data_IF_129671851096
#
_entry.id   IF_129671851096
#
_cell.length_a   1.000
_cell.length_b   1.000
_cell.length_c   1.000
_cell.angle_alpha   90.00
_cell.angle_beta   90.00
_cell.angle_gamma   90.00
#
_symmetry.space_group_name_H-M   'P 1'
#
loop_
_entity.id
_entity.type
_entity.pdbx_description
1 polymer ?
#
# COMPACT_ATOMS: atom_id res chain seq x y z
N UNK A 1 -10.17 -8.28 13.07
CA UNK A 1 -10.20 -7.54 14.26
C UNK A 1 -10.11 -8.33 15.65
N UNK A 2 -8.64 -8.37 16.21
CA UNK A 2 -9.32 -8.77 17.72
C UNK A 2 -9.87 -8.06 19.02
N UNK A 3 -11.05 -7.73 18.76
CA UNK A 3 -11.68 -6.94 19.65
C UNK A 3 -12.36 -7.51 20.88
N UNK A 4 -10.77 -8.82 21.77
CA UNK A 4 -10.97 -9.79 21.95
C UNK A 4 -10.79 -9.41 23.62
N UNK A 5 -10.79 -7.69 24.06
CA UNK A 5 -10.60 -7.13 25.24
C UNK A 5 -12.26 -6.80 25.71
N UNK A 6 -12.53 -7.99 26.94
CA UNK A 6 -13.93 -7.81 27.69
C UNK A 6 -14.44 -6.21 28.14
N UNK A 7 -13.21 -5.56 27.98
CA UNK A 7 -13.69 -4.13 28.53
C UNK A 7 -13.87 -3.53 27.55
N UNK A 8 -12.88 -3.64 26.55
CA UNK A 8 -13.02 -2.60 25.22
C UNK A 8 -13.86 -3.13 24.32
N UNK A 9 -14.22 -4.28 24.21
CA UNK A 9 -15.16 -4.28 22.86
C UNK A 9 -16.46 -3.27 22.89
N UNK A 10 -16.74 -3.33 21.30
CA UNK A 10 -18.17 -3.08 20.93
C UNK A 10 -18.52 -1.66 21.75
N UNK A 11 -17.84 -0.65 21.86
CA UNK A 11 -17.81 0.77 22.58
C UNK A 11 -18.46 0.81 24.69
N UNK A 12 -18.16 -0.55 24.74
CA UNK A 12 -18.28 -0.88 26.18
C UNK A 12 -17.69 0.15 27.15
N UNK A 13 -16.76 0.06 26.94
CA UNK A 13 -15.30 1.56 27.60
C UNK A 13 -16.14 2.74 27.41
N UNK A 14 -16.57 3.27 26.22
CA UNK A 14 -16.95 4.57 26.00
C UNK A 14 -18.43 4.49 26.33
N UNK A 15 -18.99 3.69 26.25
CA UNK A 15 -20.54 3.49 27.28
C UNK A 15 -20.02 3.64 29.06
N UNK A 16 -19.46 2.75 29.37
CA UNK A 16 -19.00 2.76 30.79
C UNK A 16 -18.70 4.06 31.22
N UNK A 17 -17.85 4.98 30.81
CA UNK A 17 -16.98 6.18 30.74
C UNK A 17 -18.36 7.68 30.89
N UNK A 18 -18.73 7.43 29.43
CA UNK A 18 -19.48 8.85 28.74
C UNK A 18 -20.99 8.40 28.95
N UNK A 19 -21.56 7.86 29.22
CA UNK A 19 -23.31 6.87 28.84
C UNK A 19 -23.64 8.06 30.42
N UNK A 20 -22.77 8.71 31.45
CA UNK A 20 -23.72 9.96 32.29
C UNK A 20 -23.30 10.65 32.06
N UNK A 21 -22.59 11.54 31.23
CA UNK A 21 -22.08 12.79 30.65
C UNK A 21 -23.82 13.22 29.52
N UNK A 22 -24.60 12.15 28.84
CA UNK A 22 -25.82 12.82 28.58
C UNK A 22 -26.34 12.68 29.43
N UNK A 23 -26.32 14.19 30.09
CA UNK A 23 -27.85 14.28 31.39
C UNK A 23 -28.80 14.43 30.85
N UNK A 24 -28.88 14.64 29.71
CA UNK A 24 -30.81 14.70 28.85
C UNK A 24 -30.60 14.27 27.62
N UNK A 25 -31.75 13.70 27.62
CA UNK A 25 -32.09 13.57 26.22
C UNK A 25 -32.74 14.30 25.54
N UNK A 26 -32.10 14.82 24.33
CA UNK A 26 -32.63 16.33 23.34
C UNK A 26 -32.66 15.60 21.84
N UNK A 27 -33.66 15.85 21.02
CA UNK A 27 -33.08 16.42 19.98
C UNK A 27 -32.53 16.97 19.06
N UNK A 28 -31.51 16.44 18.61
CA UNK A 28 -30.57 17.57 17.46
C UNK A 28 -30.27 16.53 16.35
N UNK A 29 -29.40 17.63 15.47
CA UNK A 29 -29.12 16.88 14.24
C UNK A 29 -27.66 17.10 13.81
N UNK A 30 -27.11 16.23 13.13
CA UNK A 30 -25.64 15.72 13.22
C UNK A 30 -25.70 15.38 11.35
N UNK A 31 -24.24 15.46 11.31
CA UNK A 31 -23.78 14.58 9.52
C UNK A 31 -23.07 13.25 10.10
N UNK A 32 -23.66 12.07 9.19
CA UNK A 32 -23.19 11.44 8.98
C UNK A 32 -22.08 10.74 7.02
N UNK A 33 -21.64 10.31 6.83
CA UNK A 33 -20.72 10.01 5.39
C UNK A 33 -21.39 8.30 5.44
N UNK A 34 -22.65 8.24 4.73
CA UNK A 34 -23.05 6.83 4.42
C UNK A 34 -23.19 6.71 3.31
N UNK A 35 -22.57 5.49 2.69
CA UNK A 35 -22.45 4.47 1.47
C UNK A 35 -24.38 4.74 0.90
N UNK A 36 -24.70 5.75 -0.48
CA UNK A 36 -26.30 5.26 -0.96
C UNK A 36 -25.80 5.07 -2.46
N UNK A 37 -26.07 3.85 -3.11
CA UNK A 37 -25.89 3.44 -3.80
C UNK A 37 -24.43 3.61 -4.71
N UNK A 38 -23.74 3.25 -4.25
CA UNK A 38 -22.22 3.40 -4.11
C UNK A 38 -21.35 4.64 -4.03
N UNK A 39 -22.32 5.83 -4.00
CA UNK A 39 -21.92 7.24 -3.78
C UNK A 39 -21.94 7.32 -1.85
N UNK A 40 -20.47 7.53 -1.25
CA UNK A 40 -20.36 8.68 -0.47
C UNK A 40 -21.19 9.43 -0.27
N UNK A 41 -22.10 10.04 0.62
CA UNK A 41 -22.68 11.20 0.87
C UNK A 41 -22.57 11.94 1.87
N UNK A 42 -22.58 12.77 2.90
CA UNK A 42 -22.89 13.32 4.17
C UNK A 42 -24.27 13.60 4.09
N UNK A 43 -25.02 12.81 4.79
CA UNK A 43 -26.10 12.57 5.37
C UNK A 43 -26.76 13.33 6.91
N UNK A 44 -27.45 13.86 6.74
CA UNK A 44 -27.96 14.70 7.69
C UNK A 44 -29.02 14.00 8.09
N UNK A 45 -28.82 13.54 10.08
CA UNK A 45 -29.36 12.58 10.69
C UNK A 45 -29.90 13.99 12.02
N UNK A 46 -31.28 13.42 12.17
CA UNK A 46 -32.21 14.10 13.08
C UNK A 46 -32.74 13.24 14.16
N UNK A 47 -32.35 13.16 15.08
CA UNK A 47 -32.51 12.40 16.20
C UNK A 47 -32.45 12.46 17.91
N UNK A 48 -32.76 11.65 18.66
CA UNK A 48 -32.33 11.36 19.91
C UNK A 48 -30.82 11.74 20.34
N UNK A 49 -30.01 12.23 21.52
CA UNK A 49 -28.97 12.57 21.72
C UNK A 49 -28.62 10.95 22.21
N UNK A 50 -29.46 10.31 22.58
CA UNK A 50 -28.71 8.65 22.72
C UNK A 50 -28.41 8.28 22.04
N UNK A 51 -29.20 8.39 20.53
CA UNK A 51 -28.95 7.59 18.81
C UNK A 51 -27.77 8.02 18.81
N UNK A 52 -27.10 9.46 18.97
CA UNK A 52 -26.03 10.00 18.06
C UNK A 52 -24.91 9.25 19.07
N UNK A 53 -25.24 9.54 20.50
CA UNK A 53 -24.28 8.33 21.87
C UNK A 53 -24.02 7.21 20.79
N UNK A 54 -24.81 6.19 20.78
CA UNK A 54 -24.80 4.94 20.70
C UNK A 54 -24.14 4.53 19.06
N UNK A 55 -24.82 5.39 18.31
CA UNK A 55 -23.89 5.41 16.25
C UNK A 55 -22.57 6.07 16.96
N UNK A 56 -22.03 6.66 17.56
CA UNK A 56 -20.71 7.39 18.06
C UNK A 56 -20.10 5.81 18.74
N UNK A 57 -20.67 5.62 19.59
CA UNK A 57 -19.70 3.99 20.31
C UNK A 57 -20.07 2.79 19.59
N UNK A 58 -20.30 3.03 18.53
CA UNK A 58 -20.69 1.50 17.37
C UNK A 58 -18.65 1.69 16.57
N UNK A 59 -18.83 3.15 16.24
CA UNK A 59 -18.07 3.54 14.87
C UNK A 59 -16.31 3.19 16.16
N UNK A 60 -16.48 4.14 17.25
CA UNK A 60 -15.25 4.20 18.39
C UNK A 60 -14.15 2.90 18.51
N UNK A 61 -14.77 1.63 18.46
CA UNK A 61 -13.64 0.50 18.05
C UNK A 61 -12.76 0.36 16.67
N UNK A 62 -13.64 0.42 15.99
CA UNK A 62 -13.17 0.57 14.59
C UNK A 62 -11.53 2.09 14.13
N UNK A 63 -12.14 3.26 14.78
CA UNK A 63 -11.21 4.50 15.08
C UNK A 63 -10.17 4.19 15.99
N UNK A 64 -10.46 3.49 16.93
CA UNK A 64 -9.27 3.38 17.96
C UNK A 64 -8.46 2.51 16.94
N UNK A 65 -8.96 0.91 16.62
CA UNK A 65 -8.14 0.38 15.80
C UNK A 65 -7.29 1.00 14.99
N UNK A 66 -7.89 1.63 13.77
CA UNK A 66 -7.23 2.48 12.86
C UNK A 66 -6.23 3.63 13.33
N UNK A 67 -6.49 4.46 14.46
CA UNK A 67 -5.19 5.20 15.05
C UNK A 67 -4.28 4.54 15.64
N UNK A 68 -4.18 3.43 16.07
CA UNK A 68 -3.46 2.28 17.04
C UNK A 68 -2.23 2.04 16.00
N UNK A 69 -3.20 1.53 14.62
CA UNK A 69 -2.28 0.96 13.92
C UNK A 69 -1.48 1.96 12.86
N UNK A 70 -2.38 3.12 12.91
CA UNK A 70 -1.80 4.40 12.38
C UNK A 70 -0.24 5.08 13.03
N UNK A 71 -0.25 4.75 14.48
CA UNK A 71 0.49 5.25 15.34
C UNK A 71 1.45 4.04 15.31
N UNK A 72 1.37 2.42 15.05
CA UNK A 72 2.38 1.83 14.87
C UNK A 72 3.21 1.86 13.85
N UNK A 73 2.41 2.19 12.43
CA UNK A 73 3.27 2.19 10.96
C UNK A 73 4.19 3.09 11.52
N UNK A 74 3.64 4.56 11.73
CA UNK A 74 4.66 5.84 11.69
C UNK A 74 6.18 5.64 12.38
N UNK A 75 5.40 5.06 13.63
CA UNK A 75 6.70 4.50 14.52
C UNK A 75 7.88 3.54 13.71
N UNK A 76 7.24 2.40 13.25
CA UNK A 76 8.18 1.84 12.34
C UNK A 76 8.40 2.51 11.37
N UNK A 77 8.13 2.83 10.41
CA UNK A 77 8.31 4.22 9.64
C UNK A 77 9.50 5.12 9.61
N UNK A 78 9.55 5.65 10.65
CA UNK A 78 10.80 6.44 11.73
C UNK A 78 11.94 5.07 11.64
N UNK A 79 11.67 4.51 12.69
CA UNK A 79 12.71 3.23 12.87
C UNK A 79 13.42 2.68 11.83
N UNK A 80 12.69 2.25 10.82
CA UNK A 80 13.38 1.91 9.25
C UNK A 80 14.14 3.14 9.02
N UNK A 81 13.83 4.39 8.72
CA UNK A 81 14.70 5.77 8.42
C UNK A 81 15.40 5.86 9.04
N UNK A 82 15.45 5.58 10.01
CA UNK A 82 17.04 5.93 11.30
C UNK A 82 17.44 4.89 10.69
N UNK A 83 17.58 3.68 10.75
CA UNK A 83 18.35 2.34 10.50
C UNK A 83 18.98 2.54 8.95
N UNK A 84 18.26 2.83 7.91
CA UNK A 84 18.83 3.48 7.17
C UNK A 84 19.77 4.62 6.37
N UNK A 85 19.72 5.68 7.36
CA UNK A 85 20.23 6.74 7.65
C UNK A 85 21.98 6.08 8.24
N UNK A 86 21.79 5.12 9.14
CA UNK A 86 23.30 4.79 9.78
C UNK A 86 24.56 4.94 8.79
N UNK A 87 25.58 5.14 8.92
CA UNK A 87 26.32 5.46 7.91
C UNK A 87 27.09 4.19 7.27
N UNK A 88 26.62 2.87 8.40
CA UNK A 88 27.14 1.62 8.00
C UNK A 88 25.97 0.90 7.76
N UNK A 89 25.11 1.61 7.65
CA UNK A 89 23.99 0.90 7.07
C UNK A 89 23.95 -0.08 6.09
N UNK A 90 23.47 -1.43 5.56
CA UNK A 90 23.37 -2.39 4.58
C UNK A 90 21.84 -2.28 4.33
N UNK A 91 20.85 -1.58 5.15
CA UNK A 91 19.55 -1.19 5.00
C UNK A 91 19.03 -0.16 3.82
N UNK A 92 18.87 -0.31 3.01
CA UNK A 92 17.95 0.78 1.74
C UNK A 92 16.29 0.92 2.57
N UNK A 93 15.79 2.52 2.95
CA UNK A 93 14.23 2.74 2.61
C UNK A 93 14.23 3.07 0.80
N UNK A 94 13.26 2.38 0.95
CA UNK A 94 12.18 2.41 -0.31
C UNK A 94 10.99 2.92 -0.10
N UNK A 95 10.64 4.00 -0.27
CA UNK A 95 8.85 4.67 -0.58
C UNK A 95 8.64 4.71 -1.97
N UNK A 96 7.22 4.48 -2.45
CA UNK A 96 6.44 4.30 -3.84
C UNK A 96 5.56 4.29 -3.75
N UNK A 97 5.07 5.35 -4.75
CA UNK A 97 3.73 5.38 -4.79
C UNK A 97 3.62 5.72 -6.46
N UNK A 98 2.11 5.51 -6.88
CA UNK A 98 1.72 6.07 -8.46
C UNK A 98 1.17 7.58 -7.90
N UNK A 99 1.52 8.80 -8.40
CA UNK A 99 1.30 9.78 -8.45
C UNK A 99 -0.15 9.62 -9.07
N UNK A 100 -1.21 10.49 -9.06
CA UNK A 100 -2.06 10.93 -10.25
C UNK A 100 -1.57 10.92 -12.09
N UNK A 101 -2.64 10.63 -12.46
CA UNK A 101 -1.62 10.38 -14.01
C UNK A 101 -1.71 11.56 -14.44
N UNK A 102 -0.40 12.12 -15.39
CA UNK A 102 -0.45 13.68 -16.06
C UNK A 102 -1.24 13.57 -17.41
N UNK A 103 -2.09 14.12 -17.40
CA UNK A 103 -3.28 14.81 -18.42
C UNK A 103 -2.27 15.16 -19.25
N UNK A 104 -1.85 15.13 -20.30
CA UNK A 104 -1.20 15.82 -21.38
C UNK A 104 -1.82 16.82 -21.84
N UNK A 105 -2.25 18.07 -21.64
CA UNK A 105 -2.79 19.46 -22.54
C UNK A 105 -1.88 20.37 -22.87
N UNK A 106 -2.29 21.69 -23.88
CA UNK A 106 -1.63 22.13 -24.55
C UNK A 106 -2.21 23.78 -24.59
N UNK A 107 -1.75 24.42 -24.60
CA UNK A 107 -1.66 25.81 -24.43
C UNK A 107 -2.34 26.39 -25.70
N UNK A 108 -2.53 26.17 -26.52
CA UNK A 108 -3.74 26.49 -27.85
C UNK A 108 -4.21 25.38 -28.01
N UNK A 109 -4.87 24.26 -27.06
CA UNK A 109 -5.47 23.14 -27.32
C UNK A 109 -6.85 23.78 -28.19
N UNK A 110 -7.07 22.88 -29.18
CA UNK A 110 -8.55 22.90 -30.17
C UNK A 110 -9.77 22.11 -29.28
N UNK A 111 -10.67 22.44 -29.74
CA UNK A 111 -11.70 22.16 -28.63
C UNK A 111 -12.08 20.71 -28.60
N UNK A 112 -11.70 19.60 -29.81
CA UNK A 112 -11.99 18.57 -29.87
C UNK A 112 -10.56 18.08 -29.35
N UNK A 113 -9.74 18.49 -29.14
CA UNK A 113 -8.60 17.74 -28.19
C UNK A 113 -8.82 17.28 -26.91
N UNK A 114 -9.89 18.46 -26.30
CA UNK A 114 -10.21 18.53 -25.08
C UNK A 114 -11.23 17.28 -24.66
N UNK A 115 -11.86 16.85 -25.06
CA UNK A 115 -12.54 15.46 -25.13
C UNK A 115 -11.75 14.18 -24.81
N UNK A 116 -10.22 13.98 -25.36
CA UNK A 116 -9.80 12.73 -25.40
C UNK A 116 -8.48 13.30 -25.47
N UNK A 117 -7.95 12.99 -23.91
CA UNK A 117 -6.96 13.83 -23.42
C UNK A 117 -5.65 12.41 -23.55
N UNK A 118 -4.68 12.32 -23.71
CA UNK A 118 -3.57 11.52 -23.44
C UNK A 118 -3.22 11.86 -21.91
N UNK A 119 -2.55 10.39 -21.48
CA UNK A 119 -2.71 10.57 -19.66
C UNK A 119 -1.17 9.50 -19.74
N UNK A 120 -0.68 10.08 -18.91
CA UNK A 120 0.90 9.54 -18.84
C UNK A 120 0.65 9.20 -16.99
N UNK A 121 1.21 7.60 -16.89
CA UNK A 121 1.54 7.37 -15.72
C UNK A 121 2.90 8.03 -14.92
N UNK A 122 2.65 8.42 -13.85
CA UNK A 122 3.48 8.78 -12.98
C UNK A 122 3.98 7.91 -11.50
N UNK A 123 4.74 7.38 -11.81
CA UNK A 123 5.35 6.56 -10.34
C UNK A 123 5.98 6.63 -10.27
N UNK A 124 6.10 7.78 -8.36
CA UNK A 124 7.41 7.89 -7.64
C UNK A 124 8.00 7.57 -6.81
N UNK A 125 9.13 7.55 -6.75
CA UNK A 125 10.03 6.82 -5.59
C UNK A 125 10.96 7.80 -4.76
N UNK A 126 11.04 7.45 -3.54
CA UNK A 126 11.61 8.29 -2.58
C UNK A 126 12.94 6.74 -2.00
N UNK A 127 14.29 6.95 -2.27
CA UNK A 127 15.12 5.96 -1.79
C UNK A 127 15.43 6.70 -0.49
N UNK A 128 15.78 6.03 0.75
CA UNK A 128 17.11 7.09 1.65
C UNK A 128 18.05 6.05 2.51
N UNK A 129 19.09 6.88 1.93
CA UNK A 129 20.28 5.58 2.59
C UNK A 129 21.48 6.46 3.20
N UNK A 130 22.26 6.03 3.70
CA UNK A 130 23.54 6.49 4.82
C UNK A 130 23.17 8.12 4.60
N UNK A 131 21.60 9.01 5.11
CA UNK A 131 21.74 10.39 5.43
C UNK A 131 21.49 10.92 3.87
N UNK A 132 21.35 10.11 2.45
CA UNK A 132 21.68 10.63 1.26
C UNK A 132 19.52 10.31 0.81
N UNK A 133 19.46 11.04 -0.25
CA UNK A 133 17.89 10.46 -0.31
C UNK A 133 17.98 10.71 -2.17
N UNK A 134 17.45 9.95 -2.71
CA UNK A 134 17.33 9.61 -4.13
C UNK A 134 15.97 9.84 -4.48
N UNK A 135 15.78 10.97 -5.83
CA UNK A 135 14.17 11.08 -6.33
C UNK A 135 14.29 10.21 -7.13
N UNK A 136 13.79 9.47 -7.19
CA UNK A 136 13.20 8.66 -9.09
C UNK A 136 11.60 9.05 -9.51
N UNK A 137 11.78 9.30 -10.75
CA UNK A 137 9.93 8.62 -11.44
C UNK A 137 10.10 8.33 -12.53
N UNK A 138 9.40 7.33 -12.60
CA UNK A 138 8.90 6.56 -13.86
C UNK A 138 8.04 6.90 -14.59
N UNK A 139 8.31 7.28 -15.77
CA UNK A 139 6.76 7.83 -16.44
C UNK A 139 6.37 6.41 -17.77
N UNK A 140 5.47 6.56 -18.11
CA UNK A 140 4.89 5.01 -18.47
C UNK A 140 3.85 5.14 -19.36
N UNK A 141 3.38 5.32 -20.89
CA UNK A 141 2.00 5.12 -21.54
C UNK A 141 1.11 4.10 -20.99
N UNK A 142 1.66 3.53 -19.98
CA UNK A 142 0.98 2.61 -19.50
C UNK A 142 0.02 2.59 -18.07
N UNK A 143 -1.19 2.50 -18.40
CA UNK A 143 -2.49 3.23 -17.27
C UNK A 143 -3.05 1.84 -16.45
N UNK A 144 -2.58 0.91 -16.39
CA UNK A 144 -3.62 0.19 -15.38
C UNK A 144 -2.84 -0.33 -14.45
N UNK A 145 -1.96 0.21 -14.18
CA UNK A 145 -1.43 0.53 -12.58
C UNK A 145 -1.63 -0.98 -11.89
N UNK A 146 -1.47 -2.01 -12.70
CA UNK A 146 -1.95 -3.80 -12.45
C UNK A 146 -0.93 -4.03 -11.56
N UNK A 147 -0.85 -5.23 -11.16
CA UNK A 147 0.20 -6.23 -10.78
C UNK A 147 1.69 -6.17 -11.82
N UNK A 148 1.32 -6.12 -13.21
CA UNK A 148 2.33 -6.34 -13.77
C UNK A 148 3.15 -5.09 -14.02
N UNK A 149 2.76 -4.06 -13.94
CA UNK A 149 2.95 -2.60 -13.61
C UNK A 149 3.89 -2.38 -12.49
N UNK A 150 3.45 -2.59 -11.72
CA UNK A 150 3.91 -3.11 -10.07
C UNK A 150 5.23 -3.71 -9.84
N UNK A 151 5.06 -4.85 -10.70
CA UNK A 151 6.27 -6.11 -10.70
C UNK A 151 7.40 -5.45 -11.42
N UNK A 152 7.06 -4.91 -12.64
CA UNK A 152 8.20 -4.46 -13.66
C UNK A 152 8.88 -2.85 -13.11
N UNK A 153 8.40 -2.06 -12.33
CA UNK A 153 8.28 -0.91 -12.08
C UNK A 153 9.23 -0.82 -10.24
N UNK A 154 8.89 -1.94 -10.05
CA UNK A 154 9.29 -2.25 -8.31
C UNK A 154 10.85 -2.77 -9.03
N UNK A 155 11.07 -3.89 -9.67
CA UNK A 155 12.02 -4.70 -10.59
C UNK A 155 12.77 -3.53 -10.72
N UNK A 156 12.82 -2.79 -11.61
CA UNK A 156 14.04 -1.62 -12.56
C UNK A 156 14.36 -0.92 -11.27
N UNK A 157 13.16 -0.67 -10.36
CA UNK A 157 14.13 0.39 -9.15
C UNK A 157 14.75 -0.37 -8.42
N UNK A 158 14.83 -1.91 -8.13
CA UNK A 158 15.76 -2.69 -7.56
C UNK A 158 17.38 -2.69 -8.39
N UNK A 159 17.23 -3.51 -9.65
CA UNK A 159 18.32 -3.17 -9.89
C UNK A 159 18.98 -1.97 -10.03
N UNK A 160 18.85 -0.42 -10.23
CA UNK A 160 19.07 0.80 -10.21
C UNK A 160 19.39 0.62 -8.09
N UNK A 161 18.91 0.15 -7.20
CA UNK A 161 19.32 0.04 -5.75
C UNK A 161 20.75 -0.58 -6.19
N UNK A 162 20.34 -1.57 -6.35
CA UNK A 162 21.89 -3.06 -6.33
C UNK A 162 22.92 -2.62 -7.36
N UNK A 163 22.41 -1.93 -8.40
CA UNK A 163 23.71 -1.38 -9.05
C UNK A 163 24.47 0.06 -8.30
N UNK A 164 23.87 1.18 -8.24
CA UNK A 164 24.04 2.17 -7.50
C UNK A 164 24.80 2.34 -6.11
N UNK A 165 23.83 1.25 -4.71
CA UNK A 165 24.21 1.07 -3.79
C UNK A 165 24.71 -0.62 -3.32
N UNK A 166 25.64 -0.72 -4.16
CA UNK A 166 26.12 -2.00 -3.71
C UNK A 166 26.44 -2.50 -2.67
N UNK A 167 26.59 -1.81 -1.62
CA UNK A 167 26.45 -2.39 0.17
C UNK A 167 25.01 -2.16 0.95
N UNK A 168 24.05 -2.32 -0.14
CA UNK A 168 22.53 -2.74 0.31
C UNK A 168 22.26 -4.32 -0.06
N UNK A 169 22.01 -4.99 1.58
CA UNK A 169 21.44 -6.14 1.68
C UNK A 169 20.17 -6.27 1.57
N UNK A 170 19.52 -5.61 2.38
CA UNK A 170 18.14 -5.43 2.87
C UNK A 170 17.41 -4.05 2.07
N UNK A 171 16.09 -4.15 1.69
CA UNK A 171 15.60 -3.23 1.21
C UNK A 171 14.11 -3.48 1.79
N UNK A 172 13.62 -2.43 2.71
CA UNK A 172 12.28 -2.05 3.42
C UNK A 172 11.51 -1.30 2.65
N UNK A 173 10.63 -2.03 1.85
CA UNK A 173 9.42 -0.81 0.62
C UNK A 173 8.20 -0.60 1.74
N UNK A 174 8.01 0.62 1.34
CA UNK A 174 6.93 1.21 1.96
C UNK A 174 5.87 2.27 1.27
N UNK A 175 4.45 1.53 1.05
CA UNK A 175 3.67 1.85 0.14
C UNK A 175 2.34 1.99 0.75
N UNK A 176 1.82 2.98 -0.01
CA UNK A 176 -0.01 2.75 0.37
C UNK A 176 -0.49 1.44 0.37
N UNK A 177 -1.43 1.32 0.67
CA UNK A 177 -2.75 -0.04 1.02
C UNK A 177 -3.38 -0.44 -0.11
N UNK A 178 -4.07 0.18 -1.47
CA UNK A 178 -5.12 -0.24 -1.76
C UNK A 178 -4.44 -1.01 -2.11
N UNK A 179 -5.93 -2.12 -2.60
CA UNK A 179 -5.93 -3.47 -3.42
C UNK A 179 -5.63 -3.57 -4.60
N UNK A 180 -6.07 -2.70 -5.27
CA UNK A 180 -5.51 -2.78 -6.84
C UNK A 180 -4.32 -2.96 -7.55
N UNK A 181 -3.30 -2.31 -6.55
CA UNK A 181 -1.73 -1.69 -6.69
C UNK A 181 -0.75 -2.23 -6.47
N UNK A 182 -0.61 -2.53 -4.55
CA UNK A 182 0.20 -3.00 -3.47
C UNK A 182 -0.42 -4.45 -3.04
N UNK A 183 -1.45 -4.03 -2.03
CA UNK A 183 -2.14 -4.66 -1.04
C UNK A 183 -2.40 -6.12 -1.44
N UNK A 184 -2.26 -6.62 -2.60
CA UNK A 184 -2.44 -8.26 -2.56
C UNK A 184 -1.72 -9.23 -3.16
N UNK A 185 -2.17 -10.67 -2.84
CA UNK A 185 -1.98 -11.79 -2.85
C UNK A 185 -0.79 -12.07 -4.80
N UNK A 186 -0.78 -11.31 -5.27
CA UNK A 186 0.12 -11.18 -6.38
C UNK A 186 1.60 -10.74 -6.14
N UNK A 187 1.69 -9.19 -5.69
CA UNK A 187 2.82 -8.40 -4.81
C UNK A 187 3.39 -9.66 -3.50
N UNK A 188 2.52 -10.53 -3.09
CA UNK A 188 2.83 -11.18 -1.89
C UNK A 188 3.64 -12.26 -2.05
N UNK A 189 3.37 -12.99 -3.44
CA UNK A 189 3.95 -13.73 -3.99
C UNK A 189 5.50 -13.29 -4.94
N UNK A 190 5.42 -12.58 -5.66
CA UNK A 190 6.34 -11.42 -6.09
C UNK A 190 7.59 -11.49 -5.17
N UNK A 191 7.39 -11.19 -3.75
CA UNK A 191 8.86 -10.78 -3.30
C UNK A 191 9.98 -11.69 -3.59
N UNK A 192 9.16 -12.88 -3.01
CA UNK A 192 10.26 -13.96 -3.36
C UNK A 192 11.21 -14.28 -4.55
N UNK A 193 10.70 -13.79 -5.93
CA UNK A 193 10.51 -13.57 -7.24
C UNK A 193 12.09 -12.50 -7.19
N UNK A 194 11.58 -10.94 -6.68
CA UNK A 194 12.32 -9.87 -6.77
C UNK A 194 13.50 -10.19 -5.65
N UNK A 195 13.39 -11.09 -4.53
CA UNK A 195 14.58 -11.25 -3.63
C UNK A 195 15.62 -12.27 -4.70
N UNK A 196 15.26 -13.26 -4.61
CA UNK A 196 16.19 -14.40 -5.83
C UNK A 196 16.37 -13.28 -6.88
N UNK A 197 16.06 -12.46 -7.86
CA UNK A 197 16.22 -11.97 -8.94
C UNK A 197 17.98 -10.76 -8.40
N UNK A 198 17.16 -10.35 -7.67
CA UNK A 198 18.39 -9.14 -7.40
C UNK A 198 19.10 -9.22 -6.14
N UNK A 199 19.01 -10.68 -5.84
CA UNK A 199 20.28 -10.76 -4.58
C UNK A 199 19.79 -10.32 -3.69
N UNK A 200 18.59 -9.85 -3.05
CA UNK A 200 18.44 -8.72 -2.03
C UNK A 200 17.33 -9.22 -1.11
N UNK A 201 17.49 -9.05 0.33
CA UNK A 201 16.16 -9.40 1.32
C UNK A 201 15.57 -8.18 1.21
N UNK A 202 13.83 -8.83 1.02
CA UNK A 202 12.85 -7.82 0.86
C UNK A 202 12.23 -8.01 2.25
N UNK A 203 11.43 -6.58 2.46
CA UNK A 203 10.48 -6.75 3.48
C UNK A 203 9.35 -5.31 2.82
N UNK A 204 7.85 -5.85 2.66
CA UNK A 204 7.13 -4.73 2.27
C UNK A 204 6.29 -4.40 3.48
N UNK A 205 5.99 -2.84 3.45
CA UNK A 205 5.32 -2.31 4.61
C UNK A 205 4.29 -1.38 4.06
N UNK A 206 3.20 -1.86 4.66
CA UNK A 206 1.96 -0.63 4.00
C UNK A 206 1.67 0.16 4.92
N UNK A 207 1.15 1.39 4.88
CA UNK A 207 0.67 2.84 5.36
C UNK A 207 -0.45 2.47 6.17
N UNK A 208 -0.79 2.71 7.31
CA UNK A 208 -2.04 2.85 7.30
C UNK A 208 -3.34 3.56 6.70
N UNK A 209 -4.14 2.71 6.19
CA UNK A 209 -4.67 3.60 5.03
C UNK A 209 -5.48 4.81 5.21
N UNK A 210 -5.29 5.49 4.40
CA UNK A 210 -5.24 7.14 4.58
C UNK A 210 -4.22 8.08 5.22
N UNK A 211 -2.83 6.86 5.30
CA UNK A 211 -1.91 7.76 6.19
C UNK A 211 -0.69 7.50 5.53
N UNK A 212 -0.56 7.14 4.41
CA UNK A 212 0.43 7.11 3.31
C UNK A 212 1.62 8.23 2.52
N UNK A 213 0.90 9.77 3.13
CA UNK A 213 1.07 10.82 2.15
C UNK A 213 2.64 11.21 2.97
N UNK A 214 3.38 11.19 1.91
CA UNK A 214 4.78 11.69 2.08
C UNK A 214 5.60 12.17 0.93
N UNK A 215 6.81 11.91 1.20
CA UNK A 215 7.77 12.77 -0.22
C UNK A 215 7.18 11.95 -1.99
N UNK A 216 6.87 11.07 -1.58
CA UNK A 216 6.47 10.62 -3.23
C UNK A 216 5.38 11.64 -3.85
N UNK A 217 4.24 12.28 -3.13
CA UNK A 217 3.62 13.44 -3.61
C UNK A 217 4.15 14.30 -3.83
N UNK A 218 5.27 15.02 -3.41
CA UNK A 218 6.20 15.97 -3.73
C UNK A 218 6.89 15.82 -4.71
N UNK A 219 7.22 14.64 -4.72
CA UNK A 219 7.99 14.90 -6.17
C UNK A 219 7.15 14.49 -7.37
N UNK A 220 6.19 13.80 -7.27
CA UNK A 220 4.78 13.54 -7.94
C UNK A 220 4.37 15.48 -9.00
N UNK A 221 4.12 16.40 -7.71
CA UNK A 221 3.66 17.14 -7.94
C UNK A 221 4.76 17.89 -8.64
N UNK A 222 6.04 18.27 -8.20
CA UNK A 222 7.10 18.83 -8.75
C UNK A 222 7.32 18.51 -10.33
N UNK A 223 7.38 17.41 -10.70
CA UNK A 223 7.99 16.70 -12.34
C UNK A 223 6.31 17.26 -12.78
N UNK A 224 5.40 17.20 -12.59
CA UNK A 224 4.03 17.34 -13.08
C UNK A 224 3.95 18.87 -13.53
N UNK A 225 4.41 19.70 -12.00
CA UNK A 225 4.47 21.51 -12.82
C UNK A 225 5.41 21.65 -13.70
N UNK A 226 6.66 20.89 -13.52
CA UNK A 226 7.97 21.52 -14.39
C UNK A 226 7.50 21.66 -15.97
N UNK A 227 7.10 19.87 -16.23
CA UNK A 227 6.21 19.88 -17.42
C UNK A 227 5.01 20.87 -17.47
N UNK A 228 4.47 20.84 -16.99
CA UNK A 228 3.11 22.37 -17.05
C UNK A 228 3.58 23.52 -17.48
N UNK A 229 4.79 23.79 -16.81
CA UNK A 229 5.60 25.24 -17.21
C UNK A 229 6.21 24.92 -18.27
N UNK A 230 6.70 24.05 -18.42
CA UNK A 230 7.70 24.24 -19.99
C UNK A 230 6.15 24.01 -21.15
N UNK A 231 4.96 23.58 -20.87
CA UNK A 231 4.01 23.28 -22.00
C UNK A 231 3.61 24.97 -22.50
N UNK A 232 3.17 25.51 -20.98
CA UNK A 232 2.36 27.05 -21.06
C UNK A 232 3.48 27.90 -21.57
N UNK A 233 4.87 27.51 -21.06
CA UNK A 233 5.76 28.93 -21.83
C UNK A 233 6.39 28.43 -23.56
N UNK A 234 5.23 27.20 -24.00
CA UNK A 234 5.78 26.91 -25.10
C UNK A 234 7.34 26.45 -26.04
N UNK A 235 7.87 26.03 -23.91
CA UNK A 235 9.17 25.21 -24.51
C UNK A 235 8.83 23.83 -24.66
N UNK A 236 7.89 22.96 -24.24
CA UNK A 236 7.75 21.95 -24.81
C UNK A 236 6.68 20.89 -25.38
N UNK A 237 6.41 19.96 -26.16
CA UNK A 237 5.26 19.29 -26.48
C UNK A 237 5.26 18.07 -26.19
N UNK A 238 4.05 17.57 -25.01
CA UNK A 238 3.85 16.54 -24.50
C UNK A 238 2.88 15.87 -24.95
N UNK A 239 2.89 14.45 -25.39
CA UNK A 239 1.82 13.48 -25.80
C UNK A 239 1.99 12.21 -25.37
N UNK A 240 2.91 11.95 -24.38
CA UNK A 240 3.33 10.41 -24.02
C UNK A 240 4.25 10.61 -22.89
N UNK A 241 4.77 9.52 -22.32
CA UNK A 241 5.65 9.57 -21.47
C UNK A 241 6.85 9.59 -21.89
N UNK A 242 7.69 8.86 -22.91
CA UNK A 242 8.95 10.03 -23.95
C UNK A 242 9.06 11.07 -23.78
N UNK A 243 8.26 11.51 -24.22
CA UNK A 243 8.36 13.69 -24.58
C UNK A 243 8.00 13.93 -23.07
N UNK A 244 7.44 13.56 -22.08
CA UNK A 244 7.26 13.78 -20.75
C UNK A 244 8.93 14.00 -19.90
N UNK A 245 8.98 12.41 -20.43
CA UNK A 245 10.89 12.27 -19.89
C UNK A 245 12.00 12.98 -20.32
N UNK A 246 12.09 13.24 -21.32
CA UNK A 246 12.54 14.64 -21.89
C UNK A 246 12.24 16.07 -21.51
N UNK A 247 11.18 16.38 -21.45
CA UNK A 247 10.60 17.44 -20.75
C UNK A 247 11.44 17.60 -19.90
N UNK A 248 11.25 16.50 -18.75
CA UNK A 248 12.17 17.35 -17.18
C UNK A 248 13.52 16.88 -17.27
N UNK A 249 14.01 16.26 -18.43
CA UNK A 249 15.60 16.11 -18.54
C UNK A 249 15.85 17.56 -19.03
N UNK A 250 15.36 17.95 -19.55
CA UNK A 250 15.21 19.44 -20.23
C UNK A 250 15.69 20.69 -19.37
N UNK A 251 14.77 19.87 -18.23
CA UNK A 251 14.49 21.27 -16.83
C UNK A 251 15.98 21.47 -16.24
N UNK A 252 17.18 20.24 -16.00
CA UNK A 252 17.89 20.38 -14.76
C UNK A 252 17.71 19.89 -14.06
N UNK A 253 16.30 19.43 -13.61
CA UNK A 253 15.85 19.10 -12.64
C UNK A 253 17.06 17.83 -11.44
N UNK A 254 17.19 17.91 -10.59
CA UNK A 254 17.64 16.97 -10.11
C UNK A 254 17.23 15.55 -9.32
N UNK A 255 15.61 15.26 -9.90
CA UNK A 255 15.18 14.17 -9.92
C UNK A 255 15.54 13.31 -11.14
N UNK A 256 15.82 12.34 -10.69
CA UNK A 256 16.11 11.15 -11.76
C UNK A 256 14.98 10.80 -12.21
N UNK A 257 14.99 10.72 -13.68
CA UNK A 257 14.07 10.23 -14.67
C UNK A 257 13.64 9.15 -16.19
N UNK A 258 12.80 8.19 -15.85
CA UNK A 258 12.75 7.29 -16.70
C UNK A 258 11.53 6.83 -17.32
N UNK A 259 11.79 6.59 -18.71
CA UNK A 259 10.68 6.00 -19.19
C UNK A 259 10.69 5.01 -19.30
N UNK A 260 9.29 3.82 -19.02
CA UNK A 260 9.28 2.75 -19.15
C UNK A 260 7.98 2.22 -20.31
N UNK A 261 7.70 1.29 -21.17
CA UNK A 261 7.10 1.12 -22.22
C UNK A 261 6.85 -0.10 -21.90
N UNK A 262 5.20 -0.64 -22.24
CA UNK A 262 4.44 -1.92 -22.18
C UNK A 262 5.30 -2.99 -22.18
N UNK A 263 6.88 -2.93 -23.76
CA UNK A 263 7.44 -3.91 -23.89
C UNK A 263 8.15 -4.11 -22.39
N UNK A 264 8.89 -3.00 -21.82
CA UNK A 264 9.71 -2.89 -21.22
C UNK A 264 9.18 -3.84 -19.74
N UNK A 265 7.47 -3.32 -20.09
CA UNK A 265 6.90 -4.08 -18.41
C UNK A 265 6.59 -5.76 -18.98
N UNK A 266 6.44 -6.12 -19.87
CA UNK A 266 6.40 -7.90 -20.67
C UNK A 266 7.52 -8.11 -20.67
N UNK A 267 8.56 -7.79 -20.83
CA UNK A 267 10.06 -8.13 -20.28
C UNK A 267 10.57 -8.79 -19.15
N UNK A 268 9.95 -7.41 -18.73
CA UNK A 268 10.08 -7.44 -17.28
C UNK A 268 9.44 -9.17 -16.23
N UNK A 269 8.14 -8.85 -16.41
CA UNK A 269 7.63 -10.07 -15.98
C UNK A 269 8.07 -11.22 -16.20
N UNK A 270 8.21 -11.69 -17.79
CA UNK A 270 9.01 -12.60 -18.23
C UNK A 270 10.42 -13.29 -17.18
N UNK A 271 11.00 -12.04 -17.57
CA UNK A 271 12.62 -12.42 -16.27
C UNK A 271 12.15 -12.77 -15.02
N UNK A 272 11.01 -12.08 -14.39
CA UNK A 272 10.95 -12.43 -13.48
C UNK A 272 10.01 -13.96 -12.84
N UNK A 273 9.72 -14.45 -14.40
CA UNK A 273 8.71 -16.02 -14.00
C UNK A 273 7.54 -15.14 -13.61
N UNK A 274 6.88 -14.17 -13.47
CA UNK A 274 5.44 -13.97 -12.43
C UNK A 274 4.12 -14.82 -12.85
N UNK A 275 3.70 -15.16 -14.27
CA UNK A 275 3.43 -16.20 -14.38
C UNK A 275 3.03 -17.83 -14.01
N UNK A 276 3.86 -17.95 -13.60
CA UNK A 276 3.91 -19.17 -13.11
C UNK A 276 3.17 -19.24 -11.33
N UNK A 277 3.75 -18.30 -10.51
CA UNK A 277 3.41 -18.24 -9.14
C UNK A 277 1.77 -17.25 -8.83
N UNK A 278 1.69 -16.94 -10.12
CA UNK A 278 0.13 -16.13 -10.09
C UNK A 278 -0.83 -17.07 -10.46
N UNK A 279 -0.54 -17.77 -11.45
CA UNK A 279 -1.81 -18.57 -12.14
C UNK A 279 -2.69 -19.50 -10.93
N UNK A 280 -3.68 -19.56 -11.07
CA UNK A 280 -4.20 -20.06 -10.18
C UNK A 280 -4.05 -19.96 -8.82
N UNK A 281 -3.56 -18.60 -8.33
CA UNK A 281 -3.40 -18.21 -6.82
C UNK A 281 -4.82 -18.05 -5.92
N UNK A 282 -4.59 -18.36 -5.04
CA UNK A 282 -6.00 -17.85 -3.73
C UNK A 282 -5.30 -16.82 -3.28
N UNK A 283 -6.18 -15.56 -2.45
CA UNK A 283 -6.06 -14.96 -2.04
C UNK A 283 -5.81 -15.34 -0.48
N UNK A 284 -4.55 -14.32 -0.09
CA UNK A 284 -3.64 -14.61 1.17
C UNK A 284 -5.32 -14.24 2.32
N UNK A 285 -5.54 -15.25 3.43
CA UNK A 285 -6.69 -14.73 4.20
C UNK A 285 -6.56 -13.84 5.36
N UNK A 286 -7.16 -12.72 5.28
CA UNK A 286 -6.74 -11.47 6.35
C UNK A 286 -6.13 -10.27 5.25
N UNK A 287 -5.75 -10.64 3.95
CA UNK A 287 -4.60 -9.66 3.32
C UNK A 287 -4.89 -8.30 3.62
N UNK A 288 -6.30 -7.44 3.72
CA UNK A 288 -6.55 -6.08 4.12
C UNK A 288 -6.31 -5.84 5.26
N UNK A 289 -6.16 -6.49 6.20
CA UNK A 289 -6.10 -6.11 7.63
C UNK A 289 -4.37 -6.10 8.30
N UNK A 290 -3.63 -6.12 6.85
CA UNK A 290 -2.11 -6.31 7.30
C UNK A 290 -1.22 -5.45 6.94
N UNK A 291 0.25 -5.01 7.55
CA UNK A 291 0.81 -4.13 7.42
C UNK A 291 2.22 -4.15 6.94
N UNK A 292 2.28 -5.84 7.16
CA UNK A 292 3.39 -5.90 6.94
C UNK A 292 3.64 -7.40 6.21
N UNK A 293 4.38 -7.48 5.32
CA UNK A 293 4.54 -9.31 4.62
C UNK A 293 5.95 -9.41 4.23
N UNK A 294 6.88 -10.37 4.13
CA UNK A 294 7.83 -10.58 3.64
C UNK A 294 8.06 -11.86 3.47
N UNK A 295 8.92 -12.45 2.12
CA UNK A 295 8.44 -13.74 2.19
C UNK A 295 9.39 -14.75 2.45
N UNK A 296 8.91 -15.96 2.71
CA UNK A 296 9.51 -17.07 3.44
C UNK A 296 9.78 -18.21 2.49
N UNK A 297 10.59 -19.25 2.71
CA UNK A 297 11.41 -20.19 2.30
C UNK A 297 9.62 -21.17 1.81
N UNK A 298 10.07 -21.88 0.41
CA UNK A 298 8.73 -22.75 0.40
C UNK A 298 6.98 -21.93 -0.13
N UNK A 299 7.59 -20.85 -1.19
CA UNK A 299 6.42 -20.09 -1.25
C UNK A 299 5.25 -19.45 -0.24
N UNK A 300 6.14 -19.20 0.91
CA UNK A 300 5.20 -19.26 2.09
C UNK A 300 5.75 -17.33 2.49
N UNK A 301 4.73 -17.16 2.79
CA UNK A 301 4.89 -15.76 3.65
C UNK A 301 4.68 -15.25 4.85
N UNK A 302 5.38 -14.53 5.88
CA UNK A 302 5.09 -14.20 7.07
C UNK A 302 3.95 -12.44 6.88
N UNK A 303 3.08 -12.52 7.95
CA UNK A 303 2.06 -11.45 7.43
C UNK A 303 2.18 -10.64 9.03
N UNK A 304 1.75 -9.64 9.41
CA UNK A 304 2.04 -9.09 10.79
C UNK A 304 0.66 -8.01 10.69
N UNK A 305 0.03 -7.85 11.52
CA UNK A 305 -0.60 -6.46 11.76
C UNK A 305 -0.50 -4.99 11.82
N UNK A 306 1.16 -5.00 12.48
CA UNK A 306 1.65 -4.02 12.10
C UNK A 306 3.28 -4.54 11.91
N UNK A 307 4.08 -3.53 11.32
CA UNK A 307 5.16 -3.85 10.95
C UNK A 307 6.28 -4.57 12.81
N UNK A 308 6.24 -3.99 13.22
CA UNK A 308 6.89 -3.96 14.82
C UNK A 308 5.80 -4.97 15.54
N UNK A 309 5.01 -5.62 15.16
CA UNK A 309 3.93 -6.88 15.59
C UNK A 309 4.67 -8.23 16.39
N UNK A 310 4.98 -8.21 17.25
CA UNK A 310 5.94 -9.20 18.01
C UNK A 310 4.60 -10.76 17.18
N UNK A 311 4.25 -10.43 17.24
CA UNK A 311 3.10 -11.97 16.50
C UNK A 311 3.17 -11.75 15.20
N UNK A 312 3.22 -13.43 14.26
CA UNK A 312 3.28 -13.22 13.19
C UNK A 312 2.66 -14.47 12.94
N UNK A 313 2.22 -14.11 11.59
CA UNK A 313 1.33 -15.22 11.01
C UNK A 313 2.06 -15.44 9.63
N UNK A 314 2.59 -17.42 9.53
CA UNK A 314 3.13 -17.58 8.64
C UNK A 314 2.05 -18.20 7.73
N UNK A 315 1.62 -17.99 6.21
CA UNK A 315 0.93 -18.58 5.48
C UNK A 315 1.53 -18.85 4.34
N UNK A 316 1.09 -20.38 3.63
CA UNK A 316 1.61 -20.67 2.45
C UNK A 316 0.63 -20.82 1.38
N UNK A 317 1.12 -19.87 -0.03
CA UNK A 317 0.31 -19.78 -1.13
C UNK A 317 -0.74 -20.86 -1.20
N UNK A 318 -1.66 -21.00 -1.94
CA UNK A 318 -2.80 -21.70 -1.95
C UNK A 318 -3.19 -21.99 -3.12
N UNK A 319 -3.24 -22.44 -4.76
CA UNK A 319 -3.74 -22.43 -5.56
C UNK A 319 -5.08 -23.42 -5.99
N UNK A 320 -5.81 -23.07 -7.13
CA UNK A 320 -7.16 -23.64 -7.36
C UNK A 320 -6.40 -25.15 -8.05
N UNK A 321 -7.07 -26.04 -7.28
CA UNK A 321 -6.51 -27.88 -7.55
C UNK A 321 -6.35 -28.31 -6.70
N UNK A 322 -5.14 -27.83 -5.94
CA UNK A 322 -4.41 -28.59 -4.56
C UNK A 322 -5.65 -29.05 -3.76
N UNK A 323 -5.54 -30.36 -3.60
CA UNK A 323 -6.55 -31.05 -2.72
C UNK A 323 -6.14 -31.00 -1.25
N UNK A 324 -6.55 -30.10 -0.56
CA UNK A 324 -5.98 -30.06 1.37
C UNK A 324 -5.67 -30.96 1.63
N UNK A 325 -4.43 -30.87 1.94
CA UNK A 325 -3.73 -32.32 2.47
C UNK A 325 -4.46 -32.58 3.93
N UNK A 326 -4.06 -34.05 3.89
CA UNK A 326 -5.01 -34.75 4.75
C UNK A 326 -4.48 -34.42 6.18
N UNK A 327 -3.79 -33.64 6.42
CA UNK A 327 -3.06 -33.24 7.84
C UNK A 327 -3.90 -31.84 8.60
N UNK A 328 -4.32 -31.10 7.23
CA UNK A 328 -5.24 -29.60 7.95
C UNK A 328 -6.97 -30.63 8.58
N UNK A 329 -7.07 -32.22 8.22
CA UNK A 329 -8.27 -32.54 9.07
C UNK A 329 -7.85 -33.03 10.28
N UNK A 330 -6.75 -33.59 10.75
CA UNK A 330 -6.36 -34.24 11.52
C UNK A 330 -6.07 -32.98 12.99
N UNK A 331 -5.59 -31.84 13.00
CA UNK A 331 -5.37 -30.74 13.87
C UNK A 331 -6.95 -30.35 13.66
N UNK A 332 -7.70 -30.16 12.87
CA UNK A 332 -9.12 -29.69 13.25
C UNK A 332 -9.93 -30.66 14.29
N UNK A 333 -9.48 -32.06 14.26
CA UNK A 333 -10.01 -32.80 15.10
C UNK A 333 -9.51 -32.96 16.59
N UNK A 334 -8.17 -33.12 16.87
CA UNK A 334 -7.62 -32.69 17.89
C UNK A 334 -8.07 -31.40 18.63
N UNK A 335 -8.05 -30.47 18.28
CA UNK A 335 -8.85 -28.84 18.62
C UNK A 335 -10.07 -29.33 19.15
N UNK A 336 -10.99 -30.02 18.61
CA UNK A 336 -12.25 -30.28 18.86
C UNK A 336 -12.12 -31.33 19.88
N UNK A 337 -12.05 -32.66 19.90
CA UNK A 337 -11.46 -33.04 21.13
C UNK A 337 -11.23 -32.60 22.46
N UNK A 338 -10.17 -31.48 22.41
CA UNK A 338 -9.42 -30.78 23.66
C UNK A 338 -10.99 -30.05 23.50
N UNK A 339 -11.24 -29.39 23.27
CA UNK A 339 -12.39 -28.47 23.36
C UNK A 339 -13.86 -29.24 24.39
N UNK A 340 -13.60 -30.60 23.83
CA UNK A 340 -15.19 -31.34 24.25
C UNK A 340 -14.51 -32.06 26.05
N UNK A 341 -13.31 -32.19 26.29
CA UNK A 341 -12.81 -32.75 27.18
C UNK A 341 -12.88 -31.57 28.20
N UNK A 342 -12.56 -30.82 28.15
CA UNK A 342 -12.42 -29.25 28.65
C UNK A 342 -13.44 -28.86 29.22
N UNK A 343 -15.19 -29.36 28.57
CA UNK A 343 -16.11 -29.32 29.40
C UNK A 343 -17.12 -30.42 29.83
N UNK A 344 -16.38 -31.46 30.38
CA UNK A 344 -16.49 -32.46 31.02
C UNK A 344 -16.31 -32.33 32.45
N UNK A 345 -15.21 -31.58 32.92
CA UNK A 345 -14.29 -31.37 33.98
C UNK A 345 -15.26 -30.20 34.48
N UNK A 346 -16.39 -29.33 34.51
CA UNK A 346 -16.69 -28.43 35.34
C UNK A 346 -18.22 -28.65 36.15
#
# INVERSE_FOLDING_TARGET
>A
MSNNCSTCCDGKLFEKRFKKSVLEDKEFSWYQWEDTDGFVQKVKKQNSSYDAFDELALQLPKFFWHSYIKDKQVASYKHTNSISNGETSEECLLQMDFAENFTCIWQDEIQSAHWKQRQVTVYTVMITYRNEKLSYVITSDNLSHDKNAVAAFTSIMLDIITETLPTVKKICIWTDGPSSQYKNKYIFTLLAKLQDHHAVQLNWNFFATSHGKGPNDGIGENVKRIVHRLIMARAAVVYDAQTFTEAVKSSKSQINILSVTDADILQRCHELEVDSPWTGLQTFPGTISKHYVRPLENGSVELKFYTSDPESRKVKAKYIGEKRSVTDKENRNHSKEADRESRLEL
#
